data_IF_316403007084
#
_entry.id   IF_316403007084
#
_cell.length_a   1.000
_cell.length_b   1.000
_cell.length_c   1.000
_cell.angle_alpha   90.00
_cell.angle_beta   90.00
_cell.angle_gamma   90.00
#
_symmetry.space_group_name_H-M   'P 1'
#
loop_
_entity.id
_entity.type
_entity.pdbx_description
1 polymer ?
#
# COMPACT_ATOMS: atom_id res chain seq x y z
N UNK A 1 18.81 3.53 -7.36
CA UNK A 1 18.50 2.67 -6.47
C UNK A 1 16.76 2.82 -6.20
N UNK A 2 16.50 1.35 -6.37
CA UNK A 2 14.85 1.21 -6.96
C UNK A 2 14.18 1.62 -5.64
N UNK A 3 13.00 2.47 -5.15
CA UNK A 3 12.42 2.79 -4.32
C UNK A 3 11.61 1.67 -3.78
N UNK A 4 11.86 1.42 -2.18
CA UNK A 4 11.30 0.44 -1.36
C UNK A 4 11.74 0.44 -0.43
N UNK A 5 11.25 -0.06 0.96
CA UNK A 5 11.52 0.34 2.38
C UNK A 5 11.89 1.98 3.03
N UNK A 6 10.78 2.48 2.32
CA UNK A 6 10.81 3.67 2.92
C UNK A 6 9.77 3.67 3.65
N UNK A 7 9.41 4.23 5.18
CA UNK A 7 8.74 4.69 5.98
C UNK A 7 7.87 6.21 6.08
N UNK A 8 6.52 5.82 5.64
CA UNK A 8 5.86 6.68 4.96
C UNK A 8 5.06 7.38 6.07
N UNK A 9 4.72 8.48 6.07
CA UNK A 9 3.72 8.97 7.14
C UNK A 9 2.87 10.19 6.07
N UNK A 10 1.83 10.07 6.41
CA UNK A 10 0.64 11.13 5.68
C UNK A 10 0.76 12.53 6.48
N UNK A 11 0.08 12.26 7.95
CA UNK A 11 -0.14 13.20 8.75
C UNK A 11 -1.77 13.35 8.65
N UNK A 12 -2.66 14.58 8.61
CA UNK A 12 -3.97 14.62 8.68
C UNK A 12 -4.85 14.99 7.78
N UNK A 13 -5.74 14.64 7.50
CA UNK A 13 -6.19 14.81 5.65
C UNK A 13 -6.37 13.94 5.34
N UNK A 14 -6.82 13.88 3.90
CA UNK A 14 -6.82 12.77 2.71
C UNK A 14 -5.35 13.15 2.19
N UNK A 15 -4.72 11.96 2.42
CA UNK A 15 -3.69 11.83 1.80
C UNK A 15 -3.50 10.52 0.78
N UNK A 16 -2.46 10.45 0.17
CA UNK A 16 -2.16 9.35 -0.84
C UNK A 16 -0.86 8.87 -1.33
N UNK A 17 -0.85 7.96 -0.13
CA UNK A 17 0.40 6.99 -0.03
C UNK A 17 1.05 5.72 -1.49
N UNK A 18 1.82 6.54 -2.50
CA UNK A 18 2.36 5.59 -3.62
C UNK A 18 3.37 4.79 -2.84
N UNK A 19 2.48 3.68 -3.37
CA UNK A 19 3.15 2.03 -2.92
C UNK A 19 4.24 1.22 -3.82
N UNK A 20 3.88 1.59 -5.19
CA UNK A 20 4.56 0.80 -5.94
C UNK A 20 4.08 1.79 -7.56
N UNK A 21 5.46 2.18 -8.16
CA UNK A 21 5.37 3.48 -9.52
C UNK A 21 6.35 2.73 -10.53
N UNK A 22 5.40 2.30 -11.86
CA UNK A 22 6.34 1.71 -12.57
C UNK A 22 6.69 0.66 -12.72
N UNK A 23 7.44 0.13 -11.20
CA UNK A 23 7.98 -0.98 -11.10
C UNK A 23 7.57 -1.35 -9.45
N UNK A 24 7.75 -2.83 -8.80
CA UNK A 24 7.82 -3.35 -7.90
C UNK A 24 8.92 -2.73 -6.56
N UNK A 25 8.50 -2.76 -5.65
CA UNK A 25 9.59 -2.10 -4.86
C UNK A 25 10.26 -3.58 -4.56
N UNK A 26 11.71 -3.06 -4.55
CA UNK A 26 12.69 -4.13 -4.01
C UNK A 26 12.56 -4.87 -2.34
N UNK A 27 11.73 -3.24 -1.79
CA UNK A 27 11.45 -4.11 -0.27
C UNK A 27 9.93 -3.40 0.24
N UNK A 28 9.22 -3.99 0.76
CA UNK A 28 8.06 -3.36 1.32
C UNK A 28 8.28 -1.87 1.89
N UNK A 29 7.16 -1.17 1.53
CA UNK A 29 7.29 0.27 2.27
C UNK A 29 6.49 -0.06 3.80
N UNK A 30 6.35 0.63 4.50
CA UNK A 30 5.99 0.42 5.94
C UNK A 30 5.03 1.94 5.82
N UNK A 31 3.66 2.13 5.61
CA UNK A 31 3.05 3.06 6.16
C UNK A 31 2.06 3.07 7.72
N UNK A 32 2.39 4.49 8.36
CA UNK A 32 2.55 4.53 9.59
C UNK A 32 0.73 5.02 9.78
N UNK A 33 0.34 5.41 9.10
CA UNK A 33 -0.54 6.63 9.38
C UNK A 33 -2.16 6.22 8.81
N UNK A 34 -1.89 5.23 8.15
CA UNK A 34 -3.22 5.26 7.17
C UNK A 34 -4.38 4.58 7.85
N UNK A 35 -5.27 5.59 6.94
CA UNK A 35 -7.24 6.08 7.58
C UNK A 35 -7.91 5.29 6.24
N UNK A 36 -8.10 3.88 6.75
CA UNK A 36 -9.32 3.50 5.30
C UNK A 36 -10.68 4.48 5.50
N UNK A 37 -11.11 5.07 4.17
CA UNK A 37 -12.43 5.76 3.77
C UNK A 37 -11.94 7.16 3.79
N UNK A 38 -10.38 8.08 4.02
CA UNK A 38 -10.36 9.08 4.25
C UNK A 38 -8.64 8.81 2.89
N UNK A 39 -7.86 7.96 2.98
CA UNK A 39 -6.27 7.92 2.64
C UNK A 39 -6.66 6.71 1.35
N UNK A 40 -5.97 6.95 0.41
CA UNK A 40 -5.80 6.23 -0.71
C UNK A 40 -4.19 6.01 -1.23
N UNK A 41 -4.26 4.08 -0.87
CA UNK A 41 -3.27 3.61 -2.19
C UNK A 41 -2.73 3.76 -3.20
N UNK A 42 -1.97 4.78 -3.65
CA UNK A 42 -1.64 4.65 -5.05
C UNK A 42 -0.60 3.45 -5.85
N UNK A 43 -1.01 2.70 -6.62
CA UNK A 43 -0.22 2.04 -7.99
C UNK A 43 -0.45 2.06 -8.70
N UNK A 44 1.17 2.50 -9.91
CA UNK A 44 0.61 2.49 -10.89
C UNK A 44 1.81 2.12 -11.55
N UNK A 45 1.12 1.78 -13.30
CA UNK A 45 2.50 1.39 -13.78
C UNK A 45 3.13 0.38 -14.34
N UNK A 46 1.54 -0.85 -13.25
CA UNK A 46 1.96 -2.25 -13.38
C UNK A 46 0.84 -3.03 -13.76
N UNK A 47 0.36 -1.92 -14.32
CA UNK A 47 -1.11 -2.89 -15.29
C UNK A 47 -1.71 -3.92 -14.56
N UNK A 48 -1.94 -3.74 -13.09
CA UNK A 48 -2.76 -4.76 -12.09
C UNK A 48 -3.70 -3.76 -11.75
N UNK A 49 -5.22 -4.35 -11.05
CA UNK A 49 -5.89 -4.11 -10.62
C UNK A 49 -5.71 -4.68 -8.98
N UNK A 50 -7.59 -4.10 -8.29
CA UNK A 50 -7.25 -4.36 -6.72
C UNK A 50 -7.61 -5.82 -6.62
N UNK A 51 -8.37 -7.04 -7.83
CA UNK A 51 -8.26 -8.35 -8.00
C UNK A 51 -6.97 -8.68 -7.94
N UNK A 52 -5.65 -8.50 -7.84
CA UNK A 52 -4.44 -9.24 -8.12
C UNK A 52 -3.78 -8.50 -6.87
N UNK A 53 -4.26 -8.05 -6.23
CA UNK A 53 -3.96 -7.91 -4.80
C UNK A 53 -3.89 -8.86 -4.07
N UNK A 54 -3.07 -9.41 -3.33
CA UNK A 54 -3.33 -10.15 -1.59
C UNK A 54 -2.92 -9.23 -0.37
N UNK A 55 -4.17 -9.35 0.14
CA UNK A 55 -4.31 -8.11 1.34
C UNK A 55 -4.63 -9.26 2.74
N UNK A 56 -3.25 -9.23 3.19
CA UNK A 56 -2.65 -10.38 4.68
C UNK A 56 -2.83 -9.55 5.62
N UNK A 57 -3.66 -9.83 7.07
CA UNK A 57 -3.39 -9.57 8.57
C UNK A 57 -2.27 -9.93 8.72
N UNK A 58 -1.30 -9.45 9.23
CA UNK A 58 -0.19 -10.04 9.82
C UNK A 58 -0.21 -9.03 11.46
N UNK A 59 -0.82 -9.94 12.27
CA UNK A 59 -0.98 -9.48 13.69
C UNK A 59 -1.90 -8.53 13.50
N UNK A 60 -1.17 -7.01 14.45
CA UNK A 60 -1.94 -5.04 13.69
C UNK A 60 -2.12 -4.86 12.62
N UNK A 61 -0.88 -5.26 11.77
CA UNK A 61 -0.77 -5.09 11.00
C UNK A 61 -1.37 -5.48 9.51
N UNK A 62 -1.33 -4.90 8.45
CA UNK A 62 -2.08 -5.17 7.24
C UNK A 62 -0.51 -5.52 6.13
N UNK A 63 -0.69 -6.54 5.60
CA UNK A 63 0.52 -6.90 4.34
C UNK A 63 -0.59 -6.70 3.00
N UNK A 64 0.45 -5.94 2.37
CA UNK A 64 -0.45 -5.72 0.49
C UNK A 64 0.91 -6.30 -0.06
N UNK A 65 0.55 -7.51 -1.01
CA UNK A 65 1.46 -8.03 -1.64
C UNK A 65 0.72 -8.32 -3.43
N UNK A 66 1.59 -8.40 -3.99
CA UNK A 66 1.47 -9.34 -5.37
C UNK A 66 2.52 -10.33 -5.78
N UNK A 67 1.27 -11.20 -6.13
CA UNK A 67 1.99 -12.49 -5.93
C UNK A 67 3.16 -12.58 -4.71
N UNK A 68 4.65 -13.19 -5.03
CA UNK A 68 5.07 -12.98 -3.75
C UNK A 68 6.33 -11.72 -3.36
N UNK A 69 5.75 -10.78 -4.06
CA UNK A 69 6.20 -9.68 -4.33
C UNK A 69 5.55 -8.56 -2.92
N UNK A 70 6.22 -8.16 -1.92
CA UNK A 70 5.67 -7.11 -0.87
C UNK A 70 5.68 -6.08 -2.05
N UNK A 71 4.65 -5.41 -1.03
CA UNK A 71 4.57 -3.60 -1.72
C UNK A 71 4.25 -3.26 -0.51
N UNK A 72 3.27 -3.63 0.20
CA UNK A 72 3.62 -2.49 1.35
C UNK A 72 3.24 -3.23 3.08
N UNK A 73 3.65 -2.81 3.85
CA UNK A 73 2.68 -3.05 5.21
C UNK A 73 2.34 -1.42 6.26
N UNK A 74 0.53 -1.79 6.30
CA UNK A 74 0.39 -0.80 7.39
C UNK A 74 0.12 -0.95 8.55
N UNK A 75 0.33 -0.29 9.38
CA UNK A 75 0.51 -0.61 10.80
C UNK A 75 -0.63 -0.15 10.76
N UNK A 76 -1.28 -1.00 12.50
CA UNK A 76 -2.20 -0.55 12.99
C UNK A 76 -3.68 -1.04 11.99
N UNK A 77 -3.70 -0.86 10.66
CA UNK A 77 -4.91 -0.91 9.64
C UNK A 77 -5.40 -2.83 9.68
N UNK A 78 -6.97 -2.79 10.33
CA UNK A 78 -7.32 -4.18 9.91
C UNK A 78 -8.39 -4.48 8.89
N UNK A 79 -8.69 -3.05 8.19
CA UNK A 79 -9.51 -3.18 7.38
C UNK A 79 -9.42 -2.62 6.33
N UNK A 80 -9.81 -3.18 4.72
CA UNK A 80 -9.17 -2.14 3.91
C UNK A 80 -10.28 -2.61 2.58
N UNK A 81 -10.71 -1.71 1.80
CA UNK A 81 -11.82 -1.99 0.72
C UNK A 81 -11.30 -1.84 -0.48
N UNK A 82 -12.04 -2.10 -1.56
CA UNK A 82 -11.32 -1.29 -3.18
C UNK A 82 -11.21 0.31 -2.98
N UNK A 83 -11.78 0.55 -2.15
CA UNK A 83 -11.99 2.20 -2.28
C UNK A 83 -10.66 2.95 -1.83
N UNK A 84 -9.63 2.07 -1.22
CA UNK A 84 -8.91 2.78 -0.25
C UNK A 84 -7.99 2.71 -1.51
N UNK A 85 -7.79 1.97 -2.76
CA UNK A 85 -6.66 1.89 -3.84
C UNK A 85 -6.89 2.71 -4.93
N UNK A 86 -6.01 2.94 -5.55
CA UNK A 86 -5.85 3.97 -6.58
C UNK A 86 -5.20 3.77 -7.81
N UNK A 87 -5.67 2.76 -9.01
CA UNK A 87 -4.65 2.40 -10.36
C UNK A 87 -4.48 3.36 -11.42
N UNK A 88 -3.41 3.44 -12.04
CA UNK A 88 -3.32 4.00 -13.05
C UNK A 88 -2.30 3.55 -13.88
#
# INVERSE_FOLDING_TARGET
MLGGNSTITGGAGDDQFSIAVGQIPNSANVVTDFTSGEDVLGIAGLGIGFSDLSITQVNADTLISLGNDELATLLGVNSLSPADFVFA
#
